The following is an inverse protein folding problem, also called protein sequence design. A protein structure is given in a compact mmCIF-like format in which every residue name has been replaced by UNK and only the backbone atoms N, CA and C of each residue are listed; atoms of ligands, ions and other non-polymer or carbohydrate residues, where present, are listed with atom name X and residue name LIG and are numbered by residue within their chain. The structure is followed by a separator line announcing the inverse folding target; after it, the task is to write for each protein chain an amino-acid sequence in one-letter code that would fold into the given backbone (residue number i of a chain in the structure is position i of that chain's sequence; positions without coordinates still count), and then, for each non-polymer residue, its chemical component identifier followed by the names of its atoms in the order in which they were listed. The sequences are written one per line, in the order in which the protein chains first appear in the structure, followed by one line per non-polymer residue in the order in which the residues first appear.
data_IF_673689275562
#
_entry.id   IF_673689275562
#
_cell.length_a   1.000
_cell.length_b   1.000
_cell.length_c   1.000
_cell.angle_alpha   90.00
_cell.angle_beta   90.00
_cell.angle_gamma   90.00
#
_symmetry.space_group_name_H-M   'P 1'
#
loop_
_entity.id
_entity.type
_entity.pdbx_description
1 polymer ?
#
# COMPACT_ATOMS: atom_id res chain seq x y z
N UNK A 1 -6.44 6.61 -8.81
CA UNK A 1 -6.77 5.41 -8.79
C UNK A 1 -8.16 5.54 -7.41
N UNK A 2 -8.92 5.72 -7.45
CA UNK A 2 -9.17 6.02 -5.69
C UNK A 2 -9.91 4.18 -5.68
N UNK A 3 -9.53 3.91 -4.31
CA UNK A 3 -9.31 2.01 -3.85
C UNK A 3 -10.96 1.45 -4.24
N UNK A 4 -11.35 0.33 -4.93
CA UNK A 4 -12.38 -0.12 -5.39
C UNK A 4 -12.68 -0.70 -4.08
N UNK A 5 -13.31 -0.12 -3.11
CA UNK A 5 -14.06 -0.70 -1.56
C UNK A 5 -15.01 -1.28 -1.25
N UNK A 6 -16.07 -1.59 -2.71
CA UNK A 6 -16.71 -2.58 -2.63
C UNK A 6 -16.63 -4.05 -3.09
N UNK A 7 -15.43 -4.26 -3.14
CA UNK A 7 -14.87 -5.76 -3.42
C UNK A 7 -14.74 -6.62 -2.49
N UNK A 8 -15.31 -8.12 -2.95
CA UNK A 8 -15.24 -9.30 -1.76
C UNK A 8 -13.67 -9.66 -1.75
N UNK A 9 -13.49 -10.40 -0.40
CA UNK A 9 -12.26 -10.84 -0.24
C UNK A 9 -11.56 -11.30 -1.67
N UNK A 10 -11.94 -11.88 -2.35
CA UNK A 10 -11.03 -12.36 -3.72
C UNK A 10 -11.02 -11.25 -4.53
N UNK A 11 -11.72 -10.25 -5.18
CA UNK A 11 -11.57 -9.51 -5.88
C UNK A 11 -9.89 -8.34 -5.71
N UNK A 12 -9.94 -8.33 -3.91
CA UNK A 12 -8.75 -7.87 -3.28
C UNK A 12 -7.65 -8.49 -3.76
N UNK A 13 -7.54 -10.37 -3.36
CA UNK A 13 -6.72 -11.02 -3.74
C UNK A 13 -6.23 -11.26 -5.03
N UNK A 14 -6.99 -10.88 -6.15
CA UNK A 14 -6.93 -10.59 -7.57
C UNK A 14 -6.15 -9.56 -7.96
N UNK A 15 -6.77 -8.18 -7.33
CA UNK A 15 -6.06 -6.66 -7.73
C UNK A 15 -4.65 -6.88 -6.94
N UNK A 16 -4.35 -7.77 -5.63
CA UNK A 16 -2.84 -7.65 -5.13
C UNK A 16 -2.37 -8.23 -6.25
N UNK A 17 -2.45 -9.46 -6.78
CA UNK A 17 -1.38 -10.12 -7.47
C UNK A 17 -1.33 -9.69 -8.55
N UNK A 18 -2.35 -8.76 -9.26
CA UNK A 18 -2.02 -8.19 -10.63
C UNK A 18 -0.90 -6.80 -10.18
N UNK A 19 -0.88 -6.23 -8.69
CA UNK A 19 0.26 -5.23 -8.69
C UNK A 19 0.86 -6.12 -8.72
N UNK A 20 1.20 -7.26 -8.00
CA UNK A 20 3.05 -7.94 -7.91
C UNK A 20 3.40 -8.07 -8.69
N UNK A 21 2.52 -8.27 -10.16
CA UNK A 21 3.36 -8.87 -11.33
C UNK A 21 3.93 -7.15 -12.14
N UNK A 22 2.97 -6.33 -11.49
CA UNK A 22 3.25 -4.88 -12.29
C UNK A 22 4.40 -4.36 -11.92
N UNK A 23 4.66 -4.15 -9.94
CA UNK A 23 5.82 -4.30 -9.50
C UNK A 23 6.86 -4.90 -9.76
N UNK A 24 6.89 -6.03 -11.12
CA UNK A 24 7.99 -6.92 -11.06
C UNK A 24 8.95 -6.76 -12.48
N UNK A 25 8.18 -6.49 -13.29
CA UNK A 25 8.42 -6.25 -14.63
C UNK A 25 7.58 -5.01 -15.09
N UNK A 26 7.72 -3.90 -14.51
CA UNK A 26 7.82 -2.91 -14.61
C UNK A 26 8.50 -1.85 -13.86
N UNK A 27 9.36 -0.69 -13.95
CA UNK A 27 10.11 -0.02 -13.35
C UNK A 27 9.19 0.86 -12.13
N UNK A 28 7.37 0.12 -11.81
CA UNK A 28 7.15 1.10 -10.64
C UNK A 28 7.00 0.38 -9.22
N UNK A 29 6.71 1.09 -8.07
CA UNK A 29 6.54 0.43 -7.05
C UNK A 29 4.79 0.55 -6.75
N UNK A 30 4.26 0.23 -5.36
CA UNK A 30 3.24 0.18 -4.93
C UNK A 30 3.55 1.52 -3.47
N UNK A 31 2.43 2.27 -3.36
CA UNK A 31 2.43 3.03 -2.32
C UNK A 31 0.93 2.96 -1.44
N UNK A 32 1.23 2.84 -0.68
CA UNK A 32 -0.10 2.96 0.45
C UNK A 32 -0.15 4.09 1.70
N UNK A 33 -0.72 5.29 1.41
CA UNK A 33 -1.13 6.41 2.25
C UNK A 33 -2.06 6.17 3.72
N UNK A 34 -1.84 6.42 4.63
CA UNK A 34 -2.82 6.12 6.14
C UNK A 34 -2.86 7.59 6.57
N UNK A 35 -3.95 8.52 6.58
CA UNK A 35 -4.04 9.52 7.80
C UNK A 35 -4.68 9.07 8.80
N UNK A 36 -4.31 9.23 9.54
CA UNK A 36 -4.82 9.34 10.93
C UNK A 36 -4.64 10.82 12.04
N UNK A 37 -5.86 10.48 13.02
CA UNK A 37 -5.40 11.96 14.03
C UNK A 37 -3.42 11.81 14.65
N UNK A 38 -2.69 11.19 14.28
CA UNK A 38 -1.68 10.99 14.86
C UNK A 38 -0.91 11.27 13.53
N UNK A 39 -1.11 11.60 12.41
CA UNK A 39 -0.42 11.93 11.18
C UNK A 39 -0.33 10.52 10.24
N UNK A 40 0.52 11.27 9.10
CA UNK A 40 0.38 10.31 8.32
C UNK A 40 1.29 9.40 8.00
N UNK A 41 0.72 7.88 7.84
CA UNK A 41 1.66 7.08 7.48
C UNK A 41 2.09 6.50 6.00
N UNK A 42 3.13 6.28 5.88
CA UNK A 42 3.49 5.97 4.03
C UNK A 42 4.48 4.55 4.16
N UNK A 43 3.73 3.67 3.14
CA UNK A 43 4.21 2.23 2.97
C UNK A 43 4.47 2.10 1.66
N UNK A 44 5.97 2.47 1.22
CA UNK A 44 6.50 1.30 -0.02
C UNK A 44 6.81 0.28 -0.58
N UNK A 45 6.71 0.23 -1.54
CA UNK A 45 7.28 -1.87 -1.83
C UNK A 45 7.40 -1.44 -3.19
N UNK A 46 9.02 -1.70 -3.61
CA UNK A 46 9.84 -1.27 -4.75
C UNK A 46 10.67 -2.84 -5.20
N UNK A 47 10.79 -3.87 -6.04
CA UNK A 47 11.15 -4.40 -6.45
C UNK A 47 12.97 -3.88 -6.21
N UNK A 48 13.60 -5.02 -6.07
CA UNK A 48 14.91 -4.69 -6.03
C UNK A 48 15.60 -6.11 -6.44
N UNK A 49 14.71 -7.14 -7.02
CA UNK A 49 15.34 -8.00 -7.50
C UNK A 49 15.14 -8.09 -9.19
N UNK A 50 15.50 -9.02 -9.94
CA UNK A 50 14.84 -9.01 -11.48
C UNK A 50 13.56 -10.27 -11.59
N UNK A 51 13.81 -11.36 -10.53
CA UNK A 51 12.81 -12.50 -10.61
C UNK A 51 11.97 -11.86 -9.49
N UNK A 52 11.90 -10.93 -9.04
CA UNK A 52 10.51 -10.41 -7.99
C UNK A 52 10.02 -11.20 -6.71
N UNK A 53 10.70 -11.72 -5.92
CA UNK A 53 10.66 -11.95 -5.24
C UNK A 53 11.39 -11.20 -3.85
N UNK A 54 11.78 -10.24 -3.89
CA UNK A 54 12.60 -9.31 -2.67
C UNK A 54 12.42 -7.69 -3.50
N UNK A 55 12.17 -7.13 -2.19
CA UNK A 55 11.52 -5.91 -2.39
C UNK A 55 11.88 -5.45 -1.35
N UNK A 56 12.62 -4.02 -1.73
CA UNK A 56 12.24 -2.89 -0.56
C UNK A 56 11.23 -2.54 0.00
N UNK A 57 10.72 -2.38 1.09
CA UNK A 57 9.72 -1.55 2.13
C UNK A 57 10.57 -0.20 2.43
N UNK A 58 10.14 0.73 2.24
CA UNK A 58 10.49 2.12 2.52
C UNK A 58 8.83 2.23 3.46
N UNK A 59 9.14 2.40 5.03
CA UNK A 59 8.25 3.23 5.89
C UNK A 59 8.63 4.67 6.28
N UNK A 60 7.13 5.51 6.07
CA UNK A 60 7.30 6.81 6.69
C UNK A 60 6.16 6.92 7.81
N UNK A 61 6.65 7.28 8.68
CA UNK A 61 5.75 7.62 9.78
C UNK A 61 6.15 8.81 10.55
N UNK A 62 5.26 9.70 10.73
CA UNK A 62 5.65 11.16 11.36
C UNK A 62 6.44 11.66 12.40
N UNK A 63 5.92 11.23 13.18
CA UNK A 63 7.01 10.38 14.23
C UNK A 63 8.77 10.01 14.87
N UNK A 64 8.79 9.38 12.90
CA UNK A 64 9.92 8.34 13.11
C UNK A 64 10.62 8.35 12.15
N UNK A 65 10.29 9.09 11.07
CA UNK A 65 11.05 9.50 9.75
C UNK A 65 10.84 8.51 8.81
N UNK A 66 11.39 8.32 7.85
CA UNK A 66 11.78 7.00 7.08
C UNK A 66 12.66 5.74 7.77
N UNK A 67 11.93 4.65 7.67
CA UNK A 67 12.93 3.43 7.36
C UNK A 67 12.50 2.49 6.91
N UNK A 68 13.72 1.71 6.15
CA UNK A 68 13.84 0.79 5.45
C UNK A 68 13.56 -1.03 5.45
N UNK A 69 13.36 -1.73 5.07
CA UNK A 69 13.96 -3.03 5.08
C UNK A 69 13.66 -3.89 3.65
N UNK A 70 13.99 -4.95 3.95
CA UNK A 70 13.91 -5.74 2.99
C UNK A 70 13.13 -6.95 3.15
N UNK A 71 12.29 -7.25 2.36
CA UNK A 71 10.58 -8.11 2.34
C UNK A 71 10.65 -8.96 1.16
N UNK A 72 10.01 -10.35 1.51
CA UNK A 72 9.33 -11.02 0.88
C UNK A 72 8.61 -10.35 -0.87
N UNK A 73 8.29 -11.28 -1.44
CA UNK A 73 6.68 -10.95 -2.09
C UNK A 73 5.79 -11.86 -1.30
N UNK A 74 5.88 -12.95 -0.33
CA UNK A 74 4.42 -13.54 0.37
C UNK A 74 4.46 -12.37 1.11
N UNK A 75 5.44 -11.55 2.05
CA UNK A 75 5.30 -10.33 3.02
C UNK A 75 4.46 -9.16 2.10
N UNK A 76 4.85 -8.70 0.92
CA UNK A 76 4.52 -7.69 0.73
C UNK A 76 3.31 -8.02 0.01
N UNK A 77 2.72 -9.14 -0.34
CA UNK A 77 1.18 -9.56 -0.47
C UNK A 77 0.34 -9.99 0.81
N UNK A 78 0.77 -10.27 1.45
CA UNK A 78 0.26 -10.02 3.08
C UNK A 78 -0.05 -8.94 3.22
N UNK A 79 0.95 -7.72 3.35
CA UNK A 79 1.00 -6.67 3.75
C UNK A 79 -0.20 -5.95 3.08
N UNK A 80 -0.36 -6.01 1.44
CA UNK A 80 -1.09 -5.36 0.92
C UNK A 80 -2.45 -5.68 1.22
N UNK A 81 -2.93 -7.15 1.00
CA UNK A 81 -4.10 -7.70 1.42
C UNK A 81 -4.63 -7.35 2.77
N UNK A 82 -3.86 -7.50 3.84
CA UNK A 82 -4.65 -6.67 5.22
C UNK A 82 -4.81 -4.96 4.71
N UNK A 83 -3.97 -4.32 4.59
CA UNK A 83 -4.08 -3.24 4.39
C UNK A 83 -5.51 -2.41 3.72
N UNK A 84 -5.60 -3.55 2.20
CA UNK A 84 -6.83 -3.05 1.36
C UNK A 84 -8.06 -3.81 1.62
N UNK A 85 -8.15 -4.47 2.78
CA UNK A 85 -9.33 -5.33 3.27
C UNK A 85 -9.46 -3.93 5.13
N UNK A 86 -8.71 -4.05 5.26
CA UNK A 86 -8.88 -3.05 6.45
C UNK A 86 -9.42 -1.42 5.74
N UNK A 87 -9.05 -0.78 4.78
CA UNK A 87 -9.64 0.33 3.68
C UNK A 87 -10.92 0.36 3.99
N UNK A 88 -11.17 -0.92 3.20
CA UNK A 88 -12.33 -1.11 3.00
C UNK A 88 -13.59 -1.60 3.85
N UNK A 89 -13.47 -1.90 5.11
CA UNK A 89 -13.80 -2.40 6.26
C UNK A 89 -14.30 -0.94 7.03
N UNK A 90 -13.31 0.32 7.12
CA UNK A 90 -13.51 1.31 7.05
C UNK A 90 -14.13 2.06 6.13
N UNK A 91 -14.42 2.10 5.03
CA UNK A 91 -15.76 2.61 4.67
C UNK A 91 -16.99 2.13 4.71
N UNK A 92 -17.35 0.51 4.78
CA UNK A 92 -18.72 0.42 5.22
C UNK A 92 -18.81 0.64 6.97
N UNK A 93 -18.17 1.05 7.26
CA UNK A 93 -18.45 1.13 8.60
C UNK A 93 -18.71 2.60 8.82
N UNK A 94 -19.46 3.14 8.03
CA UNK A 94 -20.25 4.36 8.41
C UNK A 94 -21.09 5.17 9.22
N UNK A 95 -21.00 4.17 10.19
CA UNK A 95 -21.96 4.60 11.66
C UNK A 95 -21.54 5.36 12.93
N UNK A 96 -20.23 5.78 12.49
CA UNK A 96 -19.51 6.92 13.37
C UNK A 96 -19.43 7.86 12.99
N UNK A 97 -19.93 9.08 14.00
CA UNK A 97 -19.59 10.56 13.92
C UNK A 97 -18.31 11.46 14.07
N UNK A 98 -17.55 10.74 13.36
CA UNK A 98 -15.87 12.08 13.17
C UNK A 98 -15.50 11.34 11.86
N UNK A 99 -15.87 12.22 10.90
CA UNK A 99 -14.96 12.17 9.53
C UNK A 99 -13.35 11.91 9.75
N UNK A 100 -12.67 10.75 9.44
CA UNK A 100 -11.54 10.81 9.22
C UNK A 100 -11.23 11.41 8.05
N UNK A 101 -10.64 12.78 8.28
CA UNK A 101 -10.76 13.76 6.67
C UNK A 101 -9.74 13.49 5.46
N UNK A 102 -9.42 12.66 5.43
CA UNK A 102 -9.01 11.88 4.16
C UNK A 102 -8.71 10.65 3.93
N UNK A 103 -9.14 9.89 3.06
CA UNK A 103 -9.55 8.21 3.45
C UNK A 103 -7.93 7.54 2.66
N UNK A 104 -7.77 6.59 3.40
CA UNK A 104 -6.63 5.38 3.14
C UNK A 104 -6.44 5.19 1.54
N UNK A 105 -5.03 5.97 0.95
CA UNK A 105 -4.84 5.76 -0.59
C UNK A 105 -4.30 4.80 -0.98
N UNK A 106 -4.19 4.04 -1.99
CA UNK A 106 -3.46 3.15 -2.95
C UNK A 106 -3.25 3.62 -4.17
N UNK A 107 -1.94 3.41 -5.06
CA UNK A 107 -1.58 3.80 -5.98
C UNK A 107 -0.05 2.92 -5.83
N UNK A 108 -0.51 2.93 -7.68
CA UNK A 108 1.35 1.71 -8.26
C UNK A 108 1.61 3.51 -8.84
N UNK A 109 3.02 3.72 -8.47
CA UNK A 109 3.64 4.81 -8.97
C UNK A 109 5.33 4.54 -9.29
N UNK A 110 5.55 5.13 -10.53
CA UNK A 110 7.27 4.92 -10.80
C UNK A 110 7.91 5.11 -10.04
N UNK A 111 8.91 4.09 -9.82
CA UNK A 111 10.01 3.93 -8.69
C UNK A 111 10.90 5.36 -8.43
N UNK A 112 11.37 6.19 -9.64
CA UNK A 112 12.03 7.65 -9.38
C UNK A 112 10.67 8.78 -9.08
N UNK A 113 9.45 8.50 -9.21
CA UNK A 113 8.32 9.61 -7.85
C UNK A 113 8.42 8.95 -6.85
N UNK A 114 8.69 7.82 -6.81
CA UNK A 114 8.78 7.18 -4.87
C UNK A 114 9.32 8.22 -4.25
N UNK A 115 10.77 8.17 -4.68
CA UNK A 115 12.20 8.38 -4.18
C UNK A 115 12.39 9.94 -3.92
N UNK A 116 11.68 10.80 -4.12
CA UNK A 116 11.42 12.45 -4.34
C UNK A 116 10.56 13.00 -2.72
N UNK A 117 9.96 12.23 -2.10
CA UNK A 117 9.58 12.21 -1.14
C UNK A 117 10.05 11.40 0.03
#
# INVERSE_FOLDING_TARGET
MTIPNDRSQLSIVSFVECVLVELTHEEVGAEYVSTNVWGAKRTQFIAIDDNGEIFRKRHYDERLGWHESTVSRRAVRKNLITRLTRSSSRTTDRSHDVPVDDPDTFSVKLTRKLRLH
#
